data_IF_438282139421
#
_entry.id   IF_438282139421
#
_cell.length_a   1.000
_cell.length_b   1.000
_cell.length_c   1.000
_cell.angle_alpha   90.00
_cell.angle_beta   90.00
_cell.angle_gamma   90.00
#
_symmetry.space_group_name_H-M   'P 1'
#
loop_
_entity.id
_entity.type
_entity.pdbx_description
1 polymer ?
#
# COMPACT_ATOMS: atom_id res chain seq x y z
N UNK A 1 -26.57 -6.23 -11.00
CA UNK A 1 -26.36 -5.59 -12.61
C UNK A 1 -24.90 -4.75 -12.11
N UNK A 2 -24.79 -4.83 -13.30
CA UNK A 2 -23.38 -3.36 -13.52
C UNK A 2 -24.01 -2.27 -13.30
N UNK A 3 -23.42 -1.13 -12.77
CA UNK A 3 -23.21 -0.02 -12.86
C UNK A 3 -22.75 0.51 -13.47
N UNK A 4 -23.27 1.27 -14.52
CA UNK A 4 -23.15 1.95 -15.55
C UNK A 4 -22.45 3.30 -15.46
N UNK A 5 -22.88 3.55 -14.77
CA UNK A 5 -22.87 5.30 -14.38
C UNK A 5 -21.86 5.21 -12.42
N UNK A 6 -21.08 6.22 -12.96
CA UNK A 6 -20.78 6.51 -11.53
C UNK A 6 -21.13 7.16 -10.81
N UNK A 7 -21.59 6.80 -9.02
CA UNK A 7 -22.18 7.85 -8.16
C UNK A 7 -21.64 9.39 -8.48
N UNK A 8 -22.02 10.77 -8.87
CA UNK A 8 -22.51 11.62 -8.48
C UNK A 8 -21.30 11.98 -7.74
N UNK A 9 -20.80 11.80 -6.42
CA UNK A 9 -19.97 11.85 -5.03
C UNK A 9 -18.43 11.12 -5.54
N UNK A 10 -18.45 10.13 -6.41
CA UNK A 10 -17.30 9.51 -6.77
C UNK A 10 -16.61 10.23 -7.41
N UNK A 11 -16.62 11.13 -8.86
CA UNK A 11 -15.56 11.67 -9.28
C UNK A 11 -15.32 13.36 -8.29
N UNK A 12 -13.86 13.24 -8.24
CA UNK A 12 -13.52 14.60 -7.87
C UNK A 12 -13.64 15.96 -9.03
N UNK A 13 -14.17 16.88 -8.25
CA UNK A 13 -14.68 18.50 -9.28
C UNK A 13 -12.90 19.08 -8.70
N UNK A 14 -12.96 19.67 -9.70
CA UNK A 14 -11.85 20.72 -9.43
C UNK A 14 -11.66 21.69 -8.29
N UNK A 15 -10.80 21.50 -7.47
CA UNK A 15 -10.16 22.02 -6.43
C UNK A 15 -9.76 23.61 -6.50
N UNK A 16 -8.95 23.77 -5.55
CA UNK A 16 -8.18 25.42 -5.34
C UNK A 16 -7.30 24.87 -5.89
N UNK A 17 -6.34 26.43 -6.40
CA UNK A 17 -4.80 26.50 -6.86
C UNK A 17 -4.14 27.33 -6.16
N UNK A 18 -3.44 26.49 -5.83
CA UNK A 18 -2.41 27.39 -5.20
C UNK A 18 -0.93 27.93 -6.11
N UNK A 19 -0.40 29.01 -6.16
CA UNK A 19 0.57 29.15 -7.14
C UNK A 19 1.36 30.51 -6.38
N UNK A 20 1.87 29.85 -5.46
CA UNK A 20 3.51 30.57 -4.95
C UNK A 20 4.54 30.51 -5.33
N UNK A 21 4.52 30.65 -6.48
CA UNK A 21 6.17 30.76 -6.97
C UNK A 21 6.22 31.83 -7.58
N UNK A 22 7.50 32.73 -7.14
CA UNK A 22 7.83 33.87 -6.96
C UNK A 22 9.04 33.33 -7.95
N UNK A 23 8.70 33.37 -9.24
CA UNK A 23 9.31 33.03 -10.85
C UNK A 23 10.82 33.95 -11.09
N UNK A 24 11.11 34.02 -10.14
CA UNK A 24 12.58 35.56 -10.50
C UNK A 24 12.68 34.63 -9.01
N UNK A 25 14.04 34.75 -8.55
CA UNK A 25 14.73 35.29 -7.78
C UNK A 25 15.68 36.59 -7.82
N UNK A 26 16.11 37.13 -6.32
CA UNK A 26 16.73 38.55 -6.18
C UNK A 26 17.77 38.99 -7.67
N UNK A 27 18.02 37.71 -8.23
CA UNK A 27 19.08 38.38 -9.21
C UNK A 27 18.47 38.17 -10.73
N UNK A 28 17.16 37.74 -10.86
CA UNK A 28 16.60 37.49 -12.13
C UNK A 28 17.41 36.28 -12.78
N UNK A 29 17.42 35.55 -12.21
CA UNK A 29 17.72 34.25 -13.12
C UNK A 29 16.20 33.39 -12.35
N UNK A 30 16.01 32.39 -13.23
CA UNK A 30 15.05 31.62 -13.46
C UNK A 30 15.68 30.07 -13.34
N UNK A 31 15.58 29.66 -11.97
CA UNK A 31 16.60 28.24 -11.94
C UNK A 31 15.37 27.52 -10.93
N UNK A 32 14.34 27.46 -10.83
CA UNK A 32 13.73 27.03 -10.05
C UNK A 32 13.35 25.66 -11.51
N UNK A 33 12.98 25.03 -10.32
CA UNK A 33 12.57 23.76 -11.14
C UNK A 33 10.78 23.35 -10.66
N UNK A 34 9.92 23.85 -11.48
CA UNK A 34 8.43 24.46 -11.17
C UNK A 34 7.98 22.51 -11.54
N UNK A 35 7.08 21.80 -10.40
CA UNK A 35 6.37 20.94 -10.69
C UNK A 35 4.96 21.15 -10.85
N UNK A 36 3.89 20.65 -11.03
CA UNK A 36 2.59 20.76 -10.59
C UNK A 36 2.33 19.35 -10.02
N UNK A 37 1.52 19.91 -8.90
CA UNK A 37 1.35 18.83 -8.13
C UNK A 37 -0.70 18.44 -7.54
N UNK A 38 -1.03 17.75 -8.63
CA UNK A 38 -2.56 17.54 -8.55
C UNK A 38 -2.85 16.88 -7.24
N UNK A 39 -3.58 16.59 -6.00
CA UNK A 39 -3.55 16.30 -4.98
C UNK A 39 -5.10 15.88 -4.73
N UNK A 40 -5.01 14.55 -4.17
CA UNK A 40 -7.09 14.50 -3.81
C UNK A 40 -7.11 15.20 -2.36
N UNK A 41 -8.21 15.51 -2.80
CA UNK A 41 -8.45 16.26 -1.10
C UNK A 41 -10.41 15.86 -1.02
N UNK A 42 -10.40 15.68 0.13
CA UNK A 42 -11.80 15.19 1.06
C UNK A 42 -11.44 15.66 2.24
N UNK A 43 -12.57 16.04 2.89
CA UNK A 43 -12.93 16.60 4.14
C UNK A 43 -12.95 15.71 5.12
N UNK A 44 -13.61 13.97 5.17
CA UNK A 44 -13.88 13.13 5.67
C UNK A 44 -15.89 13.38 6.02
N UNK A 45 -15.95 14.03 5.85
CA UNK A 45 -17.78 14.40 5.83
C UNK A 45 -18.67 14.08 4.29
N UNK A 46 -19.60 13.04 4.92
CA UNK A 46 -20.20 12.34 4.46
C UNK A 46 -21.17 13.24 3.54
N UNK A 47 -21.66 13.33 2.41
CA UNK A 47 -22.19 14.22 1.17
C UNK A 47 -21.62 15.23 0.78
N UNK A 48 -20.04 15.49 1.20
CA UNK A 48 -19.38 16.65 0.50
C UNK A 48 -18.70 15.75 -0.81
N UNK A 49 -18.49 16.71 -1.75
CA UNK A 49 -17.84 15.99 -3.07
C UNK A 49 -16.05 16.01 -2.98
N UNK A 50 -15.27 14.84 -3.15
CA UNK A 50 -14.01 14.82 -3.32
C UNK A 50 -13.60 15.93 -4.68
N UNK A 51 -12.66 16.69 -4.12
CA UNK A 51 -11.63 17.34 -5.29
C UNK A 51 -10.40 17.62 -5.07
N UNK A 52 -9.96 18.15 -6.54
CA UNK A 52 -8.21 17.95 -6.78
C UNK A 52 -7.76 19.26 -6.52
N UNK A 53 -6.89 19.28 -5.68
CA UNK A 53 -6.40 20.87 -5.17
C UNK A 53 -5.06 20.26 -6.31
N UNK A 54 -4.44 21.88 -6.75
CA UNK A 54 -3.54 21.76 -7.70
C UNK A 54 -2.37 22.62 -7.58
N UNK A 55 -1.06 22.47 -6.81
CA UNK A 55 -0.33 22.89 -6.29
C UNK A 55 1.08 23.24 -7.27
N UNK A 56 1.47 24.34 -7.35
CA UNK A 56 2.52 24.97 -8.59
C UNK A 56 3.85 24.79 -7.39
N UNK A 57 4.28 24.22 -7.16
CA UNK A 57 5.66 23.66 -6.39
C UNK A 57 7.27 24.16 -6.69
N UNK A 58 7.63 24.63 -6.25
CA UNK A 58 9.17 24.57 -6.77
C UNK A 58 10.02 23.24 -6.04
N UNK A 59 10.44 22.15 -6.83
CA UNK A 59 11.09 21.33 -6.31
C UNK A 59 12.42 21.29 -5.92
N UNK A 60 12.80 22.23 -6.27
CA UNK A 60 14.64 22.76 -6.35
C UNK A 60 15.11 23.08 -5.26
N UNK A 61 14.21 22.91 -4.52
CA UNK A 61 14.23 23.64 -2.81
C UNK A 61 13.87 22.57 -2.12
N UNK A 62 13.14 21.90 -2.46
CA UNK A 62 12.60 20.65 -1.58
C UNK A 62 13.62 19.52 -1.31
N UNK A 63 13.02 18.64 -0.89
CA UNK A 63 14.27 17.07 -1.15
C UNK A 63 14.01 16.37 -2.65
N UNK A 64 14.35 15.11 -2.77
CA UNK A 64 14.31 14.44 -3.75
C UNK A 64 13.04 13.68 -4.22
N UNK A 65 12.52 13.40 -3.11
CA UNK A 65 11.01 12.56 -2.88
C UNK A 65 9.69 13.05 -2.89
N UNK A 66 8.66 12.13 -3.47
CA UNK A 66 7.28 13.25 -3.69
C UNK A 66 7.02 13.23 -1.70
N UNK A 67 7.22 12.56 -1.35
CA UNK A 67 7.33 12.89 0.48
C UNK A 67 7.56 14.43 0.79
N UNK A 68 9.00 14.52 -0.01
CA UNK A 68 9.40 16.05 0.11
C UNK A 68 8.18 17.22 -0.02
N UNK A 69 7.71 16.72 -1.10
CA UNK A 69 7.35 17.65 -1.72
C UNK A 69 5.81 17.82 -0.85
N UNK A 70 5.15 16.63 -0.56
CA UNK A 70 3.63 16.50 0.30
C UNK A 70 4.39 17.46 1.63
N UNK A 71 5.53 17.30 2.47
CA UNK A 71 5.96 17.99 3.81
C UNK A 71 5.96 19.46 3.13
N UNK A 72 6.51 19.73 2.13
CA UNK A 72 6.71 21.28 1.87
C UNK A 72 5.28 21.86 1.36
N UNK A 73 4.52 20.74 0.67
CA UNK A 73 2.82 22.14 0.13
C UNK A 73 2.09 21.91 2.10
N UNK A 74 2.01 20.78 2.71
CA UNK A 74 1.87 20.82 4.69
C UNK A 74 2.23 22.51 5.14
N UNK A 75 3.47 22.36 4.92
CA UNK A 75 4.14 23.18 5.81
C UNK A 75 3.84 25.11 5.40
N UNK A 76 4.15 24.98 4.16
CA UNK A 76 4.70 26.09 3.45
C UNK A 76 3.57 26.78 2.91
N UNK A 77 2.56 26.05 2.37
CA UNK A 77 0.92 26.66 1.46
C UNK A 77 0.00 25.92 2.03
N UNK A 78 -0.47 24.77 2.54
CA UNK A 78 -1.51 24.21 3.38
C UNK A 78 -0.95 23.06 3.96
N UNK A 79 -1.53 23.64 5.61
CA UNK A 79 -1.28 22.85 6.40
C UNK A 79 -2.33 21.57 6.77
N UNK A 80 -3.74 22.05 6.15
CA UNK A 80 -4.64 21.16 6.24
C UNK A 80 -4.62 19.54 5.46
N UNK A 81 -3.63 19.67 5.03
CA UNK A 81 -3.06 18.39 4.16
C UNK A 81 -2.92 17.46 4.73
N UNK A 82 -3.91 16.36 4.59
CA UNK A 82 -3.72 15.49 5.90
C UNK A 82 -3.22 13.62 4.89
N UNK A 83 -2.02 13.28 5.23
CA UNK A 83 -1.35 11.93 4.60
C UNK A 83 -0.34 11.65 6.01
N UNK A 84 -0.19 9.82 5.87
CA UNK A 84 0.51 9.58 7.03
C UNK A 84 2.38 9.33 6.22
N UNK A 85 2.84 9.51 7.52
CA UNK A 85 4.73 9.33 7.40
C UNK A 85 4.93 9.34 8.66
N UNK A 86 6.16 8.25 8.81
CA UNK A 86 6.86 7.82 9.41
C UNK A 86 8.57 7.72 9.23
N UNK A 87 9.14 6.32 9.13
CA UNK A 87 10.54 5.96 8.33
C UNK A 87 11.30 7.10 7.54
N UNK A 88 10.64 7.36 6.17
CA UNK A 88 11.01 8.39 5.15
C UNK A 88 12.22 7.10 4.63
N UNK A 89 12.07 6.07 4.78
CA UNK A 89 13.32 5.51 4.25
C UNK A 89 12.46 4.01 3.93
N UNK A 90 10.90 3.99 3.35
CA UNK A 90 10.54 2.49 2.71
C UNK A 90 10.23 1.72 3.70
N UNK A 91 10.77 1.71 5.04
CA UNK A 91 10.56 0.48 6.18
C UNK A 91 8.96 0.25 6.81
N UNK A 92 8.65 1.44 6.72
CA UNK A 92 7.06 1.02 7.61
C UNK A 92 5.63 1.39 7.07
N UNK A 93 6.05 1.44 5.93
CA UNK A 93 4.74 1.58 4.90
C UNK A 93 3.63 2.33 4.91
N UNK A 94 3.68 3.14 5.97
CA UNK A 94 2.70 4.65 6.28
C UNK A 94 2.45 5.32 4.93
N UNK A 95 3.34 6.00 4.41
CA UNK A 95 3.50 6.76 2.97
C UNK A 95 2.58 6.21 1.95
N UNK A 96 2.64 5.01 1.79
CA UNK A 96 1.96 3.96 0.49
C UNK A 96 0.67 5.12 0.21
N UNK A 97 0.21 5.38 -1.15
CA UNK A 97 -0.70 5.84 -1.64
C UNK A 97 -0.40 5.98 -3.15
N UNK A 98 -1.35 6.43 -4.05
CA UNK A 98 -1.30 5.92 -5.05
C UNK A 98 -0.56 7.45 -6.38
N UNK A 99 0.79 7.58 -6.60
CA UNK A 99 1.14 8.41 -7.39
C UNK A 99 1.46 8.01 -9.04
N UNK A 100 0.69 8.91 -9.92
CA UNK A 100 0.83 8.72 -11.29
C UNK A 100 0.38 7.48 -11.89
N UNK A 101 -1.08 6.97 -11.30
CA UNK A 101 -1.72 5.51 -11.37
C UNK A 101 -0.76 4.31 -11.12
N UNK A 102 0.27 4.48 -9.87
CA UNK A 102 1.36 2.93 -9.56
C UNK A 102 1.12 3.24 -7.64
N UNK A 103 0.40 2.32 -6.99
CA UNK A 103 0.42 2.56 -6.07
C UNK A 103 1.91 2.18 -5.01
N UNK A 104 2.43 2.98 -4.74
CA UNK A 104 3.77 3.20 -3.99
C UNK A 104 4.23 3.69 -3.14
N UNK A 105 5.39 4.02 -1.97
CA UNK A 105 5.58 4.22 -1.05
C UNK A 105 6.49 6.04 -1.93
N UNK A 106 5.68 7.36 -1.01
CA UNK A 106 5.92 8.85 -1.46
C UNK A 106 7.63 8.85 -0.92
N UNK A 107 7.64 8.13 0.13
CA UNK A 107 9.13 8.39 0.82
C UNK A 107 10.40 7.21 -0.16
N UNK A 108 10.05 6.70 -1.15
CA UNK A 108 10.85 6.04 -2.01
C UNK A 108 10.56 5.92 -3.44
N UNK A 109 10.02 7.14 -3.89
CA UNK A 109 9.33 7.75 -5.15
C UNK A 109 9.62 8.86 -5.53
N UNK A 110 11.41 8.90 -6.61
CA UNK A 110 12.18 10.33 -6.69
C UNK A 110 11.24 10.85 -7.38
N UNK A 111 11.35 11.94 -7.56
CA UNK A 111 10.43 13.44 -8.36
C UNK A 111 11.03 12.86 -9.93
N UNK A 112 12.15 12.65 -10.18
CA UNK A 112 12.48 12.58 -11.30
C UNK A 112 11.63 11.29 -12.30
N UNK A 113 11.64 10.71 -11.46
CA UNK A 113 10.79 9.73 -12.13
C UNK A 113 8.95 9.78 -12.31
N UNK A 114 8.61 11.43 -12.09
CA UNK A 114 7.56 11.06 -12.15
C UNK A 114 7.35 12.41 -13.16
N UNK A 115 5.50 12.13 -14.08
CA UNK A 115 5.55 13.82 -14.73
C UNK A 115 6.19 14.91 -14.31
N UNK A 116 5.97 15.86 -15.20
CA UNK A 116 5.52 17.08 -14.75
C UNK A 116 5.04 17.95 -14.07
N UNK A 117 3.83 16.81 -14.75
CA UNK A 117 2.17 17.20 -13.68
C UNK A 117 2.10 15.83 -12.70
N UNK A 118 2.02 16.05 -11.29
CA UNK A 118 2.27 14.83 -10.65
C UNK A 118 1.27 14.53 -10.30
N UNK A 119 0.24 13.34 -9.89
CA UNK A 119 -1.23 13.15 -9.60
C UNK A 119 -1.15 12.18 -7.91
N UNK A 120 -0.93 12.94 -7.29
CA UNK A 120 -1.51 12.03 -6.36
C UNK A 120 -2.86 11.62 -5.65
N UNK A 121 -3.00 10.31 -5.02
CA UNK A 121 -4.34 10.02 -5.30
C UNK A 121 -4.26 9.13 -3.82
N UNK A 122 -5.35 8.90 -2.59
CA UNK A 122 -5.16 7.79 -1.50
C UNK A 122 -5.19 6.58 -2.37
N UNK A 123 -4.54 4.84 -1.81
CA UNK A 123 -4.83 3.74 -1.79
C UNK A 123 -6.01 3.77 -2.39
N UNK A 124 -6.31 3.01 -3.70
CA UNK A 124 -7.52 2.96 -4.46
C UNK A 124 -8.37 1.63 -3.72
N UNK A 125 -10.03 1.66 -3.51
CA UNK A 125 -10.26 0.49 -3.15
C UNK A 125 -10.16 0.46 -1.63
N UNK A 126 -9.93 1.35 -0.79
CA UNK A 126 -10.53 1.69 0.36
C UNK A 126 -10.99 2.56 0.68
N UNK A 127 -11.82 3.16 1.44
CA UNK A 127 -12.35 4.08 2.10
C UNK A 127 -11.50 4.95 2.83
N UNK A 128 -11.82 6.12 2.36
CA UNK A 128 -10.75 7.84 2.46
C UNK A 128 -11.02 8.21 3.74
N UNK A 129 -10.69 8.35 4.42
CA UNK A 129 -10.86 8.93 6.36
C UNK A 129 -10.90 10.25 5.93
N UNK A 130 -9.69 10.74 5.53
CA UNK A 130 -9.67 12.05 5.18
C UNK A 130 -8.37 12.15 4.01
N UNK A 131 -8.34 13.15 2.48
CA UNK A 131 -7.48 13.64 2.30
C UNK A 131 -7.05 11.82 1.31
N UNK A 132 -5.21 11.89 1.59
CA UNK A 132 -4.22 10.73 1.66
C UNK A 132 -4.70 9.81 2.63
N UNK A 133 -5.63 9.58 3.72
CA UNK A 133 -5.88 8.91 4.61
C UNK A 133 -6.79 7.97 4.29
N UNK A 134 -6.19 6.77 4.04
CA UNK A 134 -7.24 5.80 4.22
C UNK A 134 -7.49 4.74 5.40
N UNK A 135 -8.91 4.49 5.20
CA UNK A 135 -8.80 3.24 6.54
C UNK A 135 -8.49 1.43 6.24
N UNK A 136 -7.49 1.44 7.09
CA UNK A 136 -6.95 -0.27 7.21
C UNK A 136 -7.26 -0.77 7.71
N UNK A 137 -8.38 -0.45 9.04
CA UNK A 137 -9.07 -1.53 9.84
C UNK A 137 -9.26 -3.35 8.97
N UNK A 138 -9.93 -2.82 8.10
CA UNK A 138 -10.25 -4.52 8.08
C UNK A 138 -9.25 -5.01 7.19
N UNK A 139 -8.55 -3.99 6.67
CA UNK A 139 -7.23 -5.27 5.82
C UNK A 139 -6.53 -5.69 7.10
N UNK A 140 -6.09 -4.73 8.58
CA UNK A 140 -5.69 -5.51 9.11
C UNK A 140 -6.62 -6.96 10.55
N UNK A 141 -7.71 -6.39 10.23
CA UNK A 141 -9.06 -7.70 10.93
C UNK A 141 -8.67 -9.21 9.95
N UNK A 142 -8.88 -8.41 8.57
CA UNK A 142 -7.88 -10.04 7.47
C UNK A 142 -6.63 -10.27 8.13
N UNK A 143 -5.58 -9.63 8.03
CA UNK A 143 -4.34 -10.18 8.96
C UNK A 143 -4.57 -10.79 10.30
N UNK A 144 -4.88 -10.14 10.95
CA UNK A 144 -5.03 -11.00 12.59
C UNK A 144 -5.80 -12.46 12.25
N UNK A 145 -6.73 -12.43 11.09
CA UNK A 145 -7.35 -13.76 10.78
C UNK A 145 -6.51 -14.79 10.49
N UNK A 146 -5.23 -14.83 9.73
CA UNK A 146 -4.13 -16.15 9.58
C UNK A 146 -3.93 -15.42 10.81
N UNK A 147 -3.96 -15.76 11.79
CA UNK A 147 -2.98 -15.99 13.12
C UNK A 147 -1.47 -15.39 13.05
N UNK A 148 -1.09 -14.22 12.60
CA UNK A 148 0.47 -13.90 12.16
C UNK A 148 1.75 -13.90 13.47
N UNK A 149 1.42 -15.03 14.28
CA UNK A 149 2.53 -15.40 15.43
C UNK A 149 2.61 -16.72 15.29
N UNK A 150 3.53 -16.80 16.12
CA UNK A 150 3.59 -18.49 15.82
C UNK A 150 3.02 -19.57 16.87
N UNK A 151 2.74 -20.25 16.71
CA UNK A 151 1.93 -21.13 17.73
C UNK A 151 2.51 -22.37 17.58
N UNK A 152 3.16 -22.78 18.95
CA UNK A 152 3.85 -23.94 19.55
C UNK A 152 2.52 -24.59 20.31
N UNK A 153 2.72 -26.00 20.02
CA UNK A 153 1.89 -26.65 20.98
C UNK A 153 2.23 -27.54 22.40
N UNK A 154 3.62 -27.09 22.13
CA UNK A 154 5.07 -27.75 23.59
C UNK A 154 4.62 -27.01 24.80
N UNK A 155 4.40 -27.18 25.33
CA UNK A 155 4.89 -26.31 27.01
C UNK A 155 5.97 -26.61 27.45
N UNK A 156 6.62 -25.70 27.77
CA UNK A 156 8.01 -25.27 28.41
C UNK A 156 9.43 -25.96 27.78
N UNK A 157 9.71 -25.47 26.49
CA UNK A 157 10.93 -25.54 26.06
C UNK A 157 11.96 -24.54 26.65
N UNK A 158 12.89 -25.64 27.58
CA UNK A 158 13.79 -24.34 28.70
C UNK A 158 14.74 -23.66 27.58
N UNK A 159 15.08 -24.00 26.08
CA UNK A 159 15.12 -23.30 25.24
C UNK A 159 14.68 -22.98 24.36
N UNK A 160 15.61 -21.97 23.34
CA UNK A 160 15.01 -21.39 22.26
C UNK A 160 14.91 -22.42 20.84
N UNK A 161 13.60 -22.09 20.24
CA UNK A 161 13.48 -22.41 19.07
C UNK A 161 14.59 -22.57 17.92
N UNK A 162 15.44 -23.66 18.24
CA UNK A 162 15.88 -23.59 17.04
C UNK A 162 15.72 -23.66 15.81
N UNK A 163 16.47 -22.97 14.54
CA UNK A 163 16.25 -23.21 12.86
C UNK A 163 16.91 -23.20 12.22
N UNK A 164 17.24 -24.26 11.17
CA UNK A 164 18.01 -24.41 10.15
C UNK A 164 18.26 -22.78 9.36
N UNK A 165 19.60 -22.90 8.85
CA UNK A 165 20.01 -21.53 7.97
C UNK A 165 19.07 -22.16 7.01
N UNK A 166 18.73 -23.80 5.91
CA UNK A 166 17.73 -23.99 5.14
C UNK A 166 16.76 -23.57 5.45
N UNK A 167 15.95 -23.73 6.60
CA UNK A 167 14.54 -23.22 6.70
C UNK A 167 14.41 -21.87 6.69
N UNK A 168 15.39 -20.97 7.67
CA UNK A 168 15.39 -19.71 7.38
C UNK A 168 15.44 -18.76 6.38
N UNK A 169 15.92 -19.39 5.40
CA UNK A 169 16.17 -18.99 3.35
C UNK A 169 14.82 -19.35 2.90
N UNK A 170 13.84 -20.44 3.33
CA UNK A 170 12.35 -20.21 2.81
C UNK A 170 12.01 -18.76 3.10
N UNK A 171 11.80 -18.70 4.19
CA UNK A 171 11.41 -17.38 4.50
C UNK A 171 11.63 -15.70 3.70
N UNK A 172 12.61 -15.74 3.12
CA UNK A 172 12.66 -14.88 2.07
C UNK A 172 12.26 -14.21 1.23
N UNK A 173 11.82 -13.01 0.53
CA UNK A 173 10.87 -12.93 0.06
C UNK A 173 9.46 -13.01 0.59
N UNK A 174 9.25 -12.94 1.53
CA UNK A 174 7.80 -13.12 2.71
C UNK A 174 7.89 -11.99 4.22
N UNK A 175 9.17 -12.31 4.88
CA UNK A 175 9.06 -11.52 6.52
C UNK A 175 9.05 -10.11 5.63
N UNK A 176 10.16 -9.43 4.77
CA UNK A 176 10.25 -8.26 4.72
C UNK A 176 9.12 -7.30 4.38
N UNK A 177 7.71 -8.40 4.23
CA UNK A 177 6.84 -7.60 3.94
C UNK A 177 6.22 -6.62 4.91
N UNK A 178 6.07 -5.16 4.54
CA UNK A 178 5.63 -4.20 5.89
C UNK A 178 4.33 -3.90 5.35
N UNK A 179 3.78 -4.23 5.28
CA UNK A 179 2.10 -4.62 4.61
C UNK A 179 1.38 -3.08 5.10
N UNK A 180 2.15 -2.75 3.55
CA UNK A 180 2.08 -1.14 3.40
C UNK A 180 0.41 -1.45 2.43
N UNK A 181 -0.18 -2.49 1.94
CA UNK A 181 -1.47 -2.58 1.29
C UNK A 181 -0.80 -2.36 -0.29
N UNK A 182 0.35 -2.13 -0.48
CA UNK A 182 0.34 -1.27 -1.84
C UNK A 182 -0.28 -2.34 -3.50
N UNK A 183 0.44 -3.96 -3.02
CA UNK A 183 0.27 -4.58 -3.34
C UNK A 183 -1.69 -5.45 -3.26
N UNK A 184 -2.36 -5.26 -2.53
CA UNK A 184 -4.01 -5.61 -2.32
C UNK A 184 -4.53 -4.43 -3.05
N UNK A 185 -3.99 -3.33 -3.05
CA UNK A 185 -4.62 -2.53 -3.76
C UNK A 185 -5.07 -1.80 -5.01
N UNK A 186 -3.70 -2.85 -5.62
CA UNK A 186 -3.41 -3.00 -7.06
C UNK A 186 -4.39 -4.34 -7.61
N UNK A 187 -5.20 -5.21 -7.03
CA UNK A 187 -5.59 -6.23 -7.24
C UNK A 187 -6.83 -5.96 -7.74
N UNK A 188 -7.31 -6.54 -8.94
CA UNK A 188 -8.65 -6.20 -9.35
C UNK A 188 -9.30 -7.43 -8.44
N UNK A 189 -9.19 -8.73 -8.27
CA UNK A 189 -9.85 -9.08 -7.18
C UNK A 189 -10.17 -9.00 -6.02
N UNK A 190 -9.24 -8.18 -5.54
CA UNK A 190 -9.28 -7.40 -4.13
C UNK A 190 -10.90 -6.65 -4.14
N UNK A 191 -10.80 -5.47 -4.95
CA UNK A 191 -11.75 -4.73 -5.70
C UNK A 191 -13.05 -5.10 -5.56
N UNK A 192 -12.99 -6.55 -6.32
CA UNK A 192 -14.30 -6.89 -6.48
C UNK A 192 -14.77 -8.08 -5.09
N UNK A 193 -14.04 -8.53 -4.06
CA UNK A 193 -14.41 -9.07 -3.56
C UNK A 193 -13.91 -9.20 -1.94
N UNK A 194 -13.54 -7.97 -1.59
CA UNK A 194 -12.71 -7.29 -0.30
C UNK A 194 -13.30 -7.91 0.66
N UNK A 195 -14.50 -8.49 0.93
CA UNK A 195 -15.51 -8.96 2.12
C UNK A 195 -15.13 -9.92 2.17
N UNK A 196 -14.23 -11.18 1.46
CA UNK A 196 -14.30 -12.25 1.92
C UNK A 196 -12.54 -13.01 1.21
N UNK A 197 -12.23 -12.08 0.13
CA UNK A 197 -10.74 -12.14 -0.33
C UNK A 197 -9.41 -11.74 0.54
N UNK A 198 -8.59 -12.35 1.44
CA UNK A 198 -7.60 -11.97 1.84
C UNK A 198 -7.27 -10.86 1.47
N UNK A 199 -6.24 -11.01 -0.13
CA UNK A 199 -5.96 -10.27 -0.70
C UNK A 199 -3.97 -10.72 -1.12
N UNK A 200 -3.49 -10.16 -1.34
CA UNK A 200 -2.00 -10.15 -1.44
C UNK A 200 -1.22 -10.47 -0.54
N UNK A 201 -1.18 -9.23 0.02
CA UNK A 201 -0.76 -8.96 1.46
C UNK A 201 -0.68 -9.71 2.49
N UNK A 202 -1.75 -9.98 2.87
CA UNK A 202 -2.21 -11.32 4.22
C UNK A 202 -2.09 -12.49 3.37
N UNK A 203 -1.99 -12.93 2.24
CA UNK A 203 -1.66 -13.85 1.73
C UNK A 203 -0.10 -14.18 2.06
N UNK A 204 0.48 -13.22 0.96
CA UNK A 204 2.18 -13.16 1.43
C UNK A 204 2.43 -13.75 2.55
N UNK A 205 1.86 -12.44 3.87
CA UNK A 205 2.07 -13.15 5.05
C UNK A 205 1.68 -14.66 5.41
N UNK A 206 0.40 -15.06 5.49
CA UNK A 206 -0.20 -16.31 5.59
C UNK A 206 1.06 -17.59 4.94
N UNK A 207 1.63 -17.02 3.36
CA UNK A 207 2.74 -18.21 3.13
C UNK A 207 4.03 -18.30 3.72
N UNK A 208 4.32 -16.67 4.72
CA UNK A 208 5.55 -16.56 5.79
C UNK A 208 5.59 -17.99 6.45
N UNK A 209 4.08 -17.38 7.48
CA UNK A 209 3.49 -18.22 8.34
C UNK A 209 3.66 -19.87 8.38
N UNK A 210 2.80 -20.57 7.08
CA UNK A 210 2.90 -22.01 6.75
C UNK A 210 4.48 -22.40 6.17
N UNK A 211 5.38 -21.76 6.21
CA UNK A 211 6.84 -21.76 5.67
C UNK A 211 7.75 -21.78 6.70
N UNK A 212 7.10 -20.92 8.29
CA UNK A 212 7.80 -20.96 9.25
C UNK A 212 7.97 -22.86 9.96
N UNK A 213 9.23 -23.18 9.69
CA UNK A 213 9.77 -24.59 10.52
C UNK A 213 9.28 -24.77 11.99
N UNK A 214 9.35 -23.60 12.85
CA UNK A 214 8.84 -23.82 14.44
C UNK A 214 7.31 -23.67 14.58
N UNK A 215 6.55 -23.25 13.55
CA UNK A 215 5.38 -23.47 13.82
C UNK A 215 4.23 -24.70 13.75
N UNK A 216 3.95 -25.20 14.41
CA UNK A 216 3.16 -26.72 14.86
C UNK A 216 2.03 -26.30 13.78
N UNK A 217 1.21 -25.39 13.61
CA UNK A 217 0.54 -25.40 13.38
C UNK A 217 -0.16 -25.05 11.65
N UNK A 218 0.50 -26.11 10.79
CA UNK A 218 0.56 -25.79 9.67
C UNK A 218 0.04 -26.16 8.65
N UNK A 219 -0.36 -27.10 9.45
CA UNK A 219 -2.05 -28.25 8.97
C UNK A 219 -3.45 -27.25 9.05
N UNK A 220 -3.53 -26.77 10.29
CA UNK A 220 -4.70 -26.05 10.55
C UNK A 220 -4.55 -24.56 9.88
N UNK A 221 -3.20 -24.00 9.54
CA UNK A 221 -3.28 -23.20 8.55
C UNK A 221 -3.64 -23.12 7.07
N UNK A 222 -3.15 -24.53 6.54
CA UNK A 222 -3.73 -24.38 4.96
C UNK A 222 -5.31 -24.70 5.61
N UNK A 223 -6.00 -25.53 6.02
CA UNK A 223 -7.09 -25.90 6.06
C UNK A 223 -8.23 -24.72 6.41
N UNK A 224 -7.95 -23.63 7.29
CA UNK A 224 -8.34 -22.49 7.21
C UNK A 224 -8.46 -21.48 5.65
N UNK A 225 -7.28 -21.73 5.39
CA UNK A 225 -6.98 -21.05 3.70
C UNK A 225 -7.62 -21.81 3.11
N UNK A 226 -8.23 -22.51 2.51
CA UNK A 226 -8.67 -23.68 1.93
C UNK A 226 -9.84 -23.52 1.78
N UNK A 227 -10.45 -21.81 1.14
CA UNK A 227 -11.66 -21.53 0.62
C UNK A 227 -11.91 -20.88 -0.54
N UNK A 228 -12.64 -20.95 -1.31
CA UNK A 228 -13.02 -20.40 -2.33
C UNK A 228 -13.02 -19.43 -2.75
N UNK A 229 -13.43 -18.39 -1.90
CA UNK A 229 -13.36 -16.91 -1.95
C UNK A 229 -11.76 -16.35 -0.96
N UNK A 230 -11.20 -16.60 -0.15
CA UNK A 230 -10.21 -16.52 0.70
C UNK A 230 -8.84 -16.48 -0.29
N UNK A 231 -8.46 -17.53 -0.58
CA UNK A 231 -7.54 -17.90 -1.37
C UNK A 231 -7.93 -18.08 -2.79
N UNK A 232 -8.83 -18.71 -3.68
CA UNK A 232 -9.26 -18.89 -5.19
C UNK A 232 -9.49 -17.80 -5.66
N UNK A 233 -10.07 -16.69 -5.66
CA UNK A 233 -10.17 -15.52 -5.99
C UNK A 233 -8.76 -15.17 -6.49
N UNK A 234 -7.61 -15.28 -6.34
CA UNK A 234 -6.38 -14.66 -7.02
C UNK A 234 -6.31 -15.98 -8.55
N UNK A 235 -6.63 -14.62 -9.42
CA UNK A 235 -6.39 -15.43 -10.87
C UNK A 235 -4.48 -14.92 -11.34
N UNK A 236 -3.66 -14.76 -10.71
CA UNK A 236 -2.59 -14.60 -11.10
C UNK A 236 -2.33 -13.40 -11.98
N UNK A 237 -2.82 -12.19 -11.74
CA UNK A 237 -3.05 -11.44 -12.91
C UNK A 237 -1.35 -10.27 -12.98
N UNK A 238 -1.02 -10.35 -11.66
CA UNK A 238 0.76 -10.18 -11.45
C UNK A 238 1.02 -8.43 -10.52
N UNK A 239 -0.23 -7.54 -11.12
CA UNK A 239 -0.17 -6.38 -10.68
C UNK A 239 0.35 -6.34 -8.83
N UNK A 240 -0.18 -7.14 -8.40
CA UNK A 240 0.06 -7.23 -6.61
C UNK A 240 2.38 -7.38 -6.93
N UNK A 241 2.75 -7.78 -7.70
CA UNK A 241 4.00 -8.27 -7.86
C UNK A 241 4.61 -7.19 -8.20
N UNK A 242 4.05 -6.33 -9.33
CA UNK A 242 4.90 -4.82 -10.07
C UNK A 242 4.51 -4.00 -9.11
N UNK A 243 3.52 -4.11 -8.17
CA UNK A 243 3.07 -2.32 -7.62
C UNK A 243 3.84 -2.92 -6.01
N UNK A 244 4.63 -3.73 -5.87
CA UNK A 244 5.53 -3.87 -4.85
C UNK A 244 6.50 -3.06 -4.13
N UNK A 245 6.58 -2.20 -3.67
CA UNK A 245 7.86 -1.44 -3.09
C UNK A 245 8.86 -2.14 -2.75
N UNK A 246 9.07 -3.03 -1.89
CA UNK A 246 10.10 -3.98 -1.48
C UNK A 246 10.47 -4.89 -2.35
N UNK A 247 9.94 -5.13 -3.51
CA UNK A 247 10.44 -5.76 -4.72
C UNK A 247 9.77 -7.72 -4.38
N UNK A 248 8.77 -7.71 -3.55
CA UNK A 248 8.55 -8.54 -2.96
C UNK A 248 7.31 -9.40 -4.32
N UNK A 249 7.53 -11.11 -4.15
CA UNK A 249 6.25 -11.76 -4.92
C UNK A 249 5.12 -12.57 -4.30
N UNK A 250 4.54 -11.48 -3.89
CA UNK A 250 2.95 -12.25 -3.61
C UNK A 250 2.27 -13.20 -4.51
N UNK A 251 2.18 -13.35 -5.55
CA UNK A 251 1.93 -13.68 -6.86
C UNK A 251 2.45 -15.60 -6.46
N UNK A 252 3.22 -15.17 -6.11
CA UNK A 252 4.67 -17.05 -6.08
C UNK A 252 4.08 -17.23 -4.62
N UNK A 253 3.61 -16.51 -4.07
CA UNK A 253 3.76 -16.84 -2.27
C UNK A 253 2.18 -17.73 -2.21
N UNK A 254 0.96 -16.96 -2.71
CA UNK A 254 -0.20 -17.53 -3.54
C UNK A 254 -0.23 -18.87 -3.94
N UNK A 255 0.47 -18.88 -4.97
CA UNK A 255 0.54 -20.58 -5.45
C UNK A 255 1.42 -21.43 -5.04
N UNK A 256 2.38 -20.95 -4.05
CA UNK A 256 3.10 -21.80 -3.41
C UNK A 256 2.05 -22.65 -2.08
N UNK A 257 1.01 -21.33 -1.37
CA UNK A 257 -0.39 -21.81 -0.55
C UNK A 257 -1.10 -23.24 -1.88
N UNK A 258 -1.72 -22.92 -2.86
CA UNK A 258 -2.16 -23.51 -3.24
C UNK A 258 -1.85 -25.03 -3.52
N UNK A 259 -0.22 -25.05 -4.11
CA UNK A 259 0.38 -26.12 -4.11
C UNK A 259 0.76 -26.98 -3.00
N UNK A 260 0.84 -26.24 -1.94
CA UNK A 260 0.76 -26.85 -0.72
C UNK A 260 -0.79 -27.73 -0.17
N UNK A 261 -1.51 -27.20 -0.16
CA UNK A 261 -2.52 -27.42 -0.18
C UNK A 261 -2.99 -28.80 -1.08
N UNK A 262 -2.56 -28.66 -2.26
CA UNK A 262 -3.15 -29.64 -3.34
C UNK A 262 -2.20 -31.23 -2.95
N UNK A 263 -0.82 -30.62 -2.17
CA UNK A 263 -0.38 -31.99 -1.91
C UNK A 263 -0.97 -32.48 -0.43
N UNK A 264 -1.20 -31.53 0.34
CA UNK A 264 -2.16 -32.49 1.26
C UNK A 264 -3.62 -33.10 1.20
N UNK A 265 -4.08 -32.97 0.04
CA UNK A 265 -5.23 -33.77 -0.66
C UNK A 265 -4.93 -35.04 -0.87
#
# INVERSE_FOLDING_TARGET
MVQLTLPKNSVPVKGKTYSNVELIDEQGQNNSDIRVVNVYRWSGVEGEQPQIDRFEIDVSSAGTMVLDILNKIKSEVDTSLTYRKSCREGVCGSCAMNIDGVNTLACQKHIDECSKEINIYPLPHMKVIKDLVVDLKKAFEQFKSIKPWLMKNSKNEERENIQSVEDRDKLDGKWECIMCFSCTTSCPSYWWNEDKYLGPAVLLQANRWIQESRDDEKKERLKELDDKFKLYRCHSIMNCTRSCPKGLNPAKAISEIKLEIARNK
#
